data_IF_158273030549
#
_entry.id   IF_158273030549
#
_cell.length_a   1.000
_cell.length_b   1.000
_cell.length_c   1.000
_cell.angle_alpha   90.00
_cell.angle_beta   90.00
_cell.angle_gamma   90.00
#
_symmetry.space_group_name_H-M   'P 1'
#
loop_
_entity.id
_entity.type
_entity.pdbx_description
1 polymer ?
#
# COMPACT_ATOMS: atom_id res chain seq x y z
N UNK A 1 4.20 12.29 -17.72
CA UNK A 1 4.99 12.60 -16.88
C UNK A 1 3.91 13.35 -15.84
N UNK A 2 3.98 13.13 -14.28
CA UNK A 2 2.61 13.57 -13.46
C UNK A 2 3.88 14.70 -12.61
N UNK A 3 3.01 16.32 -12.77
CA UNK A 3 3.88 17.14 -12.59
C UNK A 3 3.48 17.23 -10.87
N UNK A 4 2.68 16.68 -10.47
CA UNK A 4 2.51 16.97 -8.91
C UNK A 4 2.34 15.02 -8.39
N UNK A 5 3.64 15.19 -7.22
CA UNK A 5 3.33 13.48 -6.73
C UNK A 5 2.83 13.93 -5.55
N UNK A 6 2.07 12.95 -4.80
CA UNK A 6 1.37 12.90 -3.24
C UNK A 6 2.15 11.61 -2.87
N UNK A 7 3.13 11.64 -1.92
CA UNK A 7 3.56 10.87 -1.06
C UNK A 7 2.33 10.22 0.28
N UNK A 8 2.43 9.23 0.13
CA UNK A 8 1.73 8.58 1.04
C UNK A 8 2.08 7.52 2.26
N UNK A 9 1.67 8.31 3.57
CA UNK A 9 2.83 7.91 4.59
C UNK A 9 1.82 7.18 5.73
N UNK A 10 1.81 6.24 5.91
CA UNK A 10 0.90 5.74 7.17
C UNK A 10 1.36 5.06 8.19
N UNK A 11 1.02 5.87 9.39
CA UNK A 11 1.64 5.42 11.02
C UNK A 11 1.13 4.82 11.38
N UNK A 12 1.32 3.65 12.75
CA UNK A 12 0.35 2.94 13.52
C UNK A 12 0.70 3.00 14.71
N UNK A 13 0.13 3.65 15.83
CA UNK A 13 0.82 3.88 17.25
C UNK A 13 2.19 5.33 17.08
N UNK A 14 1.95 5.86 16.33
CA UNK A 14 3.50 7.01 16.11
C UNK A 14 4.25 6.64 15.59
N UNK A 15 4.17 5.17 14.93
CA UNK A 15 5.35 4.90 14.38
C UNK A 15 5.47 4.36 12.93
N UNK A 16 6.39 4.95 11.84
CA UNK A 16 6.25 4.50 10.67
C UNK A 16 5.73 3.23 9.97
N UNK A 17 4.91 3.13 9.50
CA UNK A 17 4.27 1.60 9.14
C UNK A 17 4.50 1.37 7.69
N UNK A 18 4.20 2.20 6.87
CA UNK A 18 4.26 1.88 5.39
C UNK A 18 4.26 3.68 4.37
N UNK A 19 5.15 3.60 3.55
CA UNK A 19 5.36 4.26 2.67
C UNK A 19 6.02 4.12 1.54
N UNK A 20 5.78 5.10 0.91
CA UNK A 20 6.45 4.72 -0.80
C UNK A 20 7.77 3.81 -0.60
N UNK A 21 8.87 4.04 0.22
CA UNK A 21 9.61 2.95 0.11
C UNK A 21 9.63 1.77 0.50
N UNK A 22 8.96 1.50 1.64
CA UNK A 22 8.72 0.16 2.23
C UNK A 22 8.01 -0.66 0.95
N UNK A 23 6.58 0.33 0.33
CA UNK A 23 5.67 -0.57 -0.21
C UNK A 23 6.07 -0.78 -1.60
N UNK A 24 7.47 -0.25 -2.06
CA UNK A 24 8.14 -0.41 -3.15
C UNK A 24 8.65 -1.96 -2.82
N UNK A 25 9.35 -1.94 -1.73
CA UNK A 25 10.17 -3.55 -1.64
C UNK A 25 9.50 -4.17 -1.58
N UNK A 26 8.32 -4.28 -0.38
CA UNK A 26 7.26 -5.41 -0.24
C UNK A 26 6.67 -5.77 -1.99
N UNK A 27 6.24 -4.84 -2.78
CA UNK A 27 5.90 -5.56 -4.25
C UNK A 27 7.29 -5.80 -5.08
N UNK A 28 8.24 -5.49 -4.76
CA UNK A 28 9.54 -6.46 -5.57
C UNK A 28 9.33 -7.81 -4.74
N UNK A 29 9.15 -7.97 -3.17
CA UNK A 29 9.12 -9.53 -2.94
C UNK A 29 8.28 -10.14 -3.54
N UNK A 30 7.31 -9.47 -3.54
CA UNK A 30 6.06 -10.80 -4.24
C UNK A 30 6.71 -10.79 -5.58
N UNK A 31 7.27 -10.04 -6.57
CA UNK A 31 7.38 -9.97 -7.85
C UNK A 31 8.89 -11.27 -7.88
N UNK A 32 9.99 -11.35 -7.08
CA UNK A 32 10.74 -12.00 -6.99
C UNK A 32 10.95 -13.16 -6.57
N UNK A 33 10.24 -13.24 -4.94
CA UNK A 33 10.75 -13.91 -3.89
C UNK A 33 11.45 -14.19 -3.28
N UNK A 34 12.48 -13.21 -3.10
CA UNK A 34 13.69 -12.97 -2.64
C UNK A 34 14.13 -11.54 -1.68
N UNK A 35 14.04 -11.66 -0.40
CA UNK A 35 14.54 -10.38 -0.11
C UNK A 35 15.89 -9.34 -0.47
N UNK A 36 17.19 -10.13 -0.71
CA UNK A 36 18.24 -10.08 -1.35
C UNK A 36 17.84 -9.46 -2.78
N UNK A 37 17.13 -9.75 -3.47
CA UNK A 37 16.69 -9.39 -5.31
C UNK A 37 16.18 -8.29 -4.82
N UNK A 38 15.27 -8.03 -3.70
CA UNK A 38 13.90 -7.28 -4.17
C UNK A 38 14.72 -5.99 -3.75
N UNK A 39 15.80 -6.28 -2.27
CA UNK A 39 16.61 -5.25 -2.15
C UNK A 39 17.27 -4.45 -2.84
N UNK A 40 18.37 -5.14 -3.74
CA UNK A 40 18.69 -4.78 -5.13
C UNK A 40 17.88 -3.56 -6.42
N UNK A 41 16.51 -4.30 -6.07
CA UNK A 41 15.87 -3.62 -7.33
C UNK A 41 15.01 -2.59 -6.98
N UNK A 42 15.05 -2.99 -5.50
CA UNK A 42 14.45 -1.18 -4.91
C UNK A 42 15.53 0.04 -4.76
N UNK A 43 16.70 -0.40 -4.69
CA UNK A 43 18.05 0.17 -4.32
C UNK A 43 18.25 0.52 -3.10
N UNK A 44 17.82 -0.82 -2.56
CA UNK A 44 18.53 -0.52 -0.82
C UNK A 44 19.23 -1.67 -0.57
N UNK A 45 20.02 -0.78 0.65
CA UNK A 45 20.98 -2.34 0.90
C UNK A 45 20.88 -3.08 1.56
N UNK A 46 21.03 -4.21 1.10
CA UNK A 46 20.33 -5.67 1.79
C UNK A 46 19.99 -5.41 3.81
N UNK A 47 20.43 -4.65 4.47
CA UNK A 47 20.63 -4.29 5.75
C UNK A 47 19.58 -3.26 6.01
N UNK A 48 18.97 -2.56 4.76
CA UNK A 48 18.15 -1.20 4.97
C UNK A 48 17.02 -1.98 4.86
N UNK A 49 16.82 -3.12 3.34
CA UNK A 49 15.76 -3.71 3.71
C UNK A 49 15.33 -4.68 4.58
N UNK A 50 15.99 -5.37 5.38
CA UNK A 50 15.98 -5.94 6.39
C UNK A 50 15.45 -5.22 7.93
N UNK A 51 16.08 -4.00 7.77
CA UNK A 51 15.71 -3.03 9.01
C UNK A 51 14.19 -2.56 8.37
N UNK A 52 13.83 -2.44 7.70
CA UNK A 52 12.30 -1.70 6.85
C UNK A 52 11.54 -2.85 7.39
N UNK A 53 11.60 -3.78 7.00
CA UNK A 53 10.71 -5.13 6.98
C UNK A 53 10.54 -5.57 8.40
N UNK A 54 11.72 -5.64 8.81
CA UNK A 54 11.61 -5.78 10.48
C UNK A 54 10.88 -4.83 11.09
N UNK A 55 10.77 -3.17 10.98
CA UNK A 55 9.88 -2.41 11.33
C UNK A 55 8.51 -2.72 11.35
N UNK A 56 8.58 -2.87 9.60
CA UNK A 56 6.76 -2.85 9.83
C UNK A 56 6.18 -4.01 10.00
N UNK A 57 6.94 -4.97 10.11
CA UNK A 57 6.39 -6.35 10.59
C UNK A 57 5.80 -6.48 12.37
N UNK A 58 7.03 -5.52 13.18
CA UNK A 58 7.02 -5.41 14.52
C UNK A 58 5.78 -4.75 15.08
N UNK A 59 5.09 -3.88 14.22
CA UNK A 59 3.75 -3.02 14.53
C UNK A 59 2.63 -3.25 13.65
N UNK A 60 2.86 -4.60 12.83
CA UNK A 60 1.87 -5.12 11.90
C UNK A 60 0.94 -5.02 12.89
N UNK A 61 -0.28 -5.56 12.76
CA UNK A 61 -1.59 -6.33 13.81
C UNK A 61 -1.43 -7.90 13.15
N UNK A 62 -0.45 -8.16 11.68
CA UNK A 62 -0.57 -9.32 11.51
C UNK A 62 0.40 -9.37 10.19
N UNK A 63 1.48 -10.81 10.57
CA UNK A 63 2.48 -11.10 10.06
C UNK A 63 2.37 -10.52 7.99
N UNK A 64 3.27 -9.86 7.78
CA UNK A 64 3.18 -9.21 6.50
C UNK A 64 4.17 -10.65 5.83
N UNK A 65 4.79 -11.30 6.12
CA UNK A 65 6.05 -12.04 5.43
C UNK A 65 6.00 -13.30 6.01
N UNK A 66 5.88 -14.22 4.88
CA UNK A 66 5.86 -15.99 4.84
C UNK A 66 7.34 -16.20 4.10
N UNK A 67 8.34 -17.07 4.85
CA UNK A 67 8.98 -17.92 4.34
C UNK A 67 8.84 -19.35 3.84
N UNK A 68 9.05 -19.43 2.76
CA UNK A 68 9.14 -20.78 2.28
C UNK A 68 10.10 -21.51 2.40
N UNK A 69 9.77 -22.58 3.09
CA UNK A 69 10.66 -23.62 3.27
C UNK A 69 10.96 -24.78 2.60
N UNK A 70 12.16 -24.61 2.21
CA UNK A 70 12.57 -26.22 1.15
C UNK A 70 12.11 -25.78 -0.27
N UNK A 71 11.97 -26.94 -0.57
CA UNK A 71 11.67 -26.58 -2.37
C UNK A 71 12.94 -26.82 -2.89
N UNK A 72 12.62 -26.82 -4.22
CA UNK A 72 14.38 -26.29 -5.24
C UNK A 72 15.11 -25.86 -5.05
N UNK A 73 14.71 -24.27 -4.60
CA UNK A 73 15.20 -23.23 -4.63
C UNK A 73 15.56 -23.15 -3.47
N UNK A 74 15.64 -23.52 -2.42
CA UNK A 74 16.03 -23.62 -0.54
C UNK A 74 15.20 -22.49 -0.26
N UNK A 75 13.70 -22.34 -0.56
CA UNK A 75 13.04 -21.37 -0.45
C UNK A 75 13.27 -19.92 -0.26
N UNK A 76 12.36 -18.93 0.08
CA UNK A 76 12.25 -17.54 -0.14
C UNK A 76 11.15 -17.38 0.37
N UNK A 77 10.79 -15.83 0.23
CA UNK A 77 9.97 -15.01 0.73
C UNK A 77 8.60 -14.30 -0.17
N UNK A 78 7.71 -14.45 0.54
CA UNK A 78 6.61 -14.33 0.23
C UNK A 78 5.55 -13.50 0.94
N UNK A 79 4.74 -12.37 0.47
CA UNK A 79 3.72 -11.90 1.24
C UNK A 79 2.63 -12.45 1.78
N UNK A 80 2.06 -12.43 3.19
CA UNK A 80 0.72 -12.89 3.55
C UNK A 80 -0.17 -12.32 2.90
N UNK A 81 -0.92 -12.59 2.89
CA UNK A 81 -2.78 -12.36 2.13
C UNK A 81 -2.85 -11.08 2.92
N UNK A 82 -2.50 -10.93 4.09
CA UNK A 82 -2.73 -9.60 4.92
C UNK A 82 -1.99 -8.36 4.05
N UNK A 83 -0.50 -8.68 4.10
CA UNK A 83 0.04 -7.61 3.11
C UNK A 83 -0.22 -7.34 1.05
N UNK A 84 -0.80 -8.71 0.82
CA UNK A 84 -1.05 -8.49 -0.12
C UNK A 84 -2.29 -7.68 -0.05
N UNK A 85 -3.28 -7.28 0.94
CA UNK A 85 -4.36 -6.63 1.29
C UNK A 85 -4.09 -5.08 1.43
N UNK A 86 -2.87 -4.98 2.09
CA UNK A 86 -2.20 -3.51 2.46
C UNK A 86 -1.73 -2.77 1.16
N UNK A 87 -0.93 -3.46 0.11
CA UNK A 87 -0.51 -3.35 -0.81
C UNK A 87 -1.43 -2.36 -1.65
N UNK A 88 -2.96 -3.58 -1.84
CA UNK A 88 -4.10 -3.03 -2.48
C UNK A 88 -4.80 -1.54 -1.40
N UNK A 89 -4.81 -1.69 -0.14
CA UNK A 89 -5.47 -0.60 0.09
C UNK A 89 -4.52 0.68 -0.22
N UNK A 90 -3.29 0.46 -0.22
CA UNK A 90 -2.39 1.92 -0.51
C UNK A 90 -2.62 2.40 -1.56
N UNK A 91 -2.69 1.48 -3.08
CA UNK A 91 -2.86 1.64 -3.61
C UNK A 91 -4.13 2.17 -4.27
N UNK A 92 -5.01 1.99 -3.62
CA UNK A 92 -6.74 2.73 -3.52
C UNK A 92 -6.17 4.06 -2.97
N UNK A 93 -5.79 4.37 -1.89
CA UNK A 93 -5.65 5.35 -1.17
C UNK A 93 -4.60 6.53 -1.98
N UNK A 94 -3.47 5.95 -2.40
CA UNK A 94 -2.71 6.73 -3.58
C UNK A 94 -3.88 7.31 -4.89
N UNK A 95 -4.59 6.10 -5.12
CA UNK A 95 -4.98 6.78 -6.43
C UNK A 95 -6.30 7.77 -5.77
N UNK A 96 -6.84 7.91 -4.97
CA UNK A 96 -8.04 8.83 -4.19
C UNK A 96 -7.62 10.50 -3.88
N UNK A 97 -6.27 9.78 -3.36
CA UNK A 97 -5.92 11.68 -2.91
C UNK A 97 -5.43 12.21 -4.66
N UNK A 98 -4.69 11.64 -5.26
CA UNK A 98 -4.55 12.07 -6.65
C UNK A 98 -5.70 12.53 -7.17
N UNK A 99 -6.90 11.56 -7.49
CA UNK A 99 -7.79 11.78 -7.70
C UNK A 99 -8.60 13.34 -6.96
N UNK A 100 -7.83 13.33 -5.79
CA UNK A 100 -9.03 14.63 -5.11
C UNK A 100 -7.89 15.58 -5.55
N UNK A 101 -6.94 15.29 -5.55
CA UNK A 101 -5.97 16.84 -5.91
C UNK A 101 -6.47 17.40 -7.15
N UNK A 102 -6.81 16.42 -8.16
CA UNK A 102 -7.16 17.09 -9.74
C UNK A 102 -8.48 17.48 -9.30
N UNK A 103 -9.45 17.19 -8.77
CA UNK A 103 -10.71 18.09 -8.39
C UNK A 103 -10.27 19.27 -7.58
N UNK A 104 -9.04 19.72 -6.92
CA UNK A 104 -8.90 20.49 -6.43
C UNK A 104 -8.56 21.65 -7.84
N UNK A 105 -7.47 21.14 -8.51
CA UNK A 105 -6.73 22.11 -9.11
C UNK A 105 -8.02 22.40 -10.14
N UNK A 106 -8.92 21.52 -10.25
CA UNK A 106 -10.33 22.02 -11.63
C UNK A 106 -10.79 23.39 -10.74
N UNK A 107 -10.86 24.61 -11.31
CA UNK A 107 -11.46 25.31 -10.43
C UNK A 107 -12.82 25.74 -11.02
N UNK A 108 -13.15 24.85 -11.85
CA UNK A 108 -15.09 24.61 -12.11
C UNK A 108 -15.60 23.99 -11.52
N UNK A 109 -14.71 23.40 -10.76
CA UNK A 109 -15.56 22.32 -9.70
C UNK A 109 -15.60 23.16 -8.18
N UNK A 110 -16.57 23.40 -7.65
CA UNK A 110 -16.73 24.19 -6.43
C UNK A 110 -16.14 23.35 -5.50
N UNK A 111 -15.85 23.68 -4.48
CA UNK A 111 -15.03 23.01 -2.95
C UNK A 111 -15.94 21.99 -2.54
N UNK A 112 -17.39 22.70 -2.16
CA UNK A 112 -17.89 21.81 -1.48
C UNK A 112 -18.17 20.49 -2.46
N UNK A 113 -18.25 20.81 -3.20
CA UNK A 113 -18.08 18.60 -3.97
C UNK A 113 -17.03 18.03 -4.43
N UNK A 114 -16.09 18.60 -3.53
CA UNK A 114 -14.63 17.94 -4.15
C UNK A 114 -15.04 16.59 -2.99
N UNK A 115 -15.27 16.77 -1.59
CA UNK A 115 -15.79 15.30 -0.87
C UNK A 115 -16.18 14.20 -0.70
N UNK A 116 -17.71 14.70 -1.96
CA UNK A 116 -18.85 14.36 -3.13
C UNK A 116 -18.18 13.43 -3.63
N UNK A 117 -17.01 14.18 -4.72
CA UNK A 117 -16.42 13.51 -5.99
C UNK A 117 -15.58 12.40 -5.39
N UNK A 118 -14.64 12.97 -4.50
CA UNK A 118 -13.64 11.62 -3.69
C UNK A 118 -14.66 10.30 -3.17
N UNK A 119 -15.75 10.50 -2.42
CA UNK A 119 -16.78 9.49 -2.18
C UNK A 119 -16.86 8.53 -2.93
N UNK A 120 -17.54 9.74 -4.44
CA UNK A 120 -17.90 8.45 -5.63
C UNK A 120 -17.07 8.16 -6.22
N UNK A 121 -16.07 8.40 -6.46
CA UNK A 121 -14.81 7.15 -6.95
C UNK A 121 -14.60 6.30 -5.90
N UNK A 122 -14.42 6.30 -4.49
CA UNK A 122 -14.05 5.50 -3.92
C UNK A 122 -14.87 4.44 -3.70
N UNK A 123 -16.50 4.75 -3.91
CA UNK A 123 -17.78 3.85 -4.09
C UNK A 123 -17.54 3.25 -4.97
N UNK A 124 -16.93 3.86 -6.38
CA UNK A 124 -17.46 3.36 -7.23
C UNK A 124 -16.26 2.03 -7.53
N UNK A 125 -15.09 2.34 -6.89
CA UNK A 125 -14.05 0.96 -7.23
C UNK A 125 -14.26 -0.19 -6.27
N UNK A 126 -15.04 0.55 -4.55
CA UNK A 126 -15.32 -0.77 -4.03
C UNK A 126 -16.68 -1.29 -4.06
N UNK A 127 -17.37 -0.92 -5.03
CA UNK A 127 -18.69 -1.13 -5.11
C UNK A 127 -18.42 -2.98 -5.85
N UNK A 128 -17.11 -3.02 -6.50
CA UNK A 128 -16.86 -4.30 -7.19
C UNK A 128 -16.89 -5.31 -5.62
N UNK A 129 -16.20 -5.21 -4.77
CA UNK A 129 -16.18 -6.19 -4.12
C UNK A 129 -17.46 -6.59 -3.13
N UNK A 130 -18.64 -5.97 -2.82
CA UNK A 130 -19.81 -5.94 -2.75
C UNK A 130 -19.74 -6.10 -1.07
N UNK A 131 -18.69 -6.11 -0.25
CA UNK A 131 -19.02 -6.05 0.86
C UNK A 131 -19.23 -4.41 1.54
N UNK A 132 -18.47 -3.67 0.77
CA UNK A 132 -18.40 -2.28 1.52
C UNK A 132 -19.55 -1.60 1.73
N UNK A 133 -20.90 -1.79 1.20
CA UNK A 133 -21.90 -1.18 1.76
C UNK A 133 -21.91 -1.72 3.06
N UNK A 134 -22.11 -3.04 3.31
CA UNK A 134 -22.49 -3.04 4.92
C UNK A 134 -21.62 -3.01 5.81
N UNK A 135 -20.35 -2.50 5.49
CA UNK A 135 -19.41 -2.12 6.59
C UNK A 135 -19.61 -0.85 6.49
N UNK A 136 -20.23 0.02 5.93
CA UNK A 136 -20.61 1.55 5.93
C UNK A 136 -21.45 1.46 6.83
N UNK A 137 -22.53 0.87 6.66
CA UNK A 137 -24.16 0.67 7.62
C UNK A 137 -23.41 -0.28 8.59
N UNK A 138 -22.70 0.03 9.86
CA UNK A 138 -22.25 -0.77 11.13
C UNK A 138 -22.17 0.09 11.78
N UNK A 139 -22.33 1.38 11.72
CA UNK A 139 -21.93 3.19 12.53
C UNK A 139 -21.81 4.18 12.13
#
# INVERSE_FOLDING_TARGET
>A
MKQTEILLTIKLHQELFIDPKRVRLLKEIKECGSINQAAKNAKVSYKSAWDHLEAMNKISPKPLLERNIGGKNGGGTSLTTYAERLLQLYDLLEQTQEHAFHILQDETIPLNSLLSATAKFSLQSSARNQFFGKVASQH
#
